data_IF_286950271215
#
_entry.id   IF_286950271215
#
_cell.length_a   1.000
_cell.length_b   1.000
_cell.length_c   1.000
_cell.angle_alpha   90.00
_cell.angle_beta   90.00
_cell.angle_gamma   90.00
#
_symmetry.space_group_name_H-M   'P 1'
#
loop_
_entity.id
_entity.type
_entity.pdbx_description
1 polymer ?
#
# COMPACT_ATOMS: atom_id res chain seq x y z
N UNK A 1 -8.99 14.56 -24.65
CA UNK A 1 -9.76 14.15 -23.82
C UNK A 1 -10.24 12.73 -23.55
N UNK A 2 -9.36 12.18 -22.03
CA UNK A 2 -9.44 11.12 -21.94
C UNK A 2 -10.74 10.29 -21.33
N UNK A 3 -11.37 9.77 -22.46
CA UNK A 3 -12.57 9.06 -22.30
C UNK A 3 -12.53 7.82 -21.03
N UNK A 4 -13.34 8.29 -19.87
CA UNK A 4 -13.36 7.89 -18.56
C UNK A 4 -13.33 6.48 -18.98
N UNK A 5 -12.65 4.90 -17.72
CA UNK A 5 -12.56 4.47 -17.60
C UNK A 5 -14.09 3.58 -17.80
N UNK A 6 -14.98 4.11 -17.08
CA UNK A 6 -16.47 4.10 -16.08
C UNK A 6 -16.70 5.50 -16.04
N UNK A 7 -18.09 5.57 -16.14
CA UNK A 7 -18.76 6.93 -16.11
C UNK A 7 -18.78 7.06 -15.16
N UNK A 8 -18.99 8.10 -14.64
CA UNK A 8 -18.94 9.04 -12.91
C UNK A 8 -19.83 7.96 -12.16
N UNK A 9 -21.00 8.41 -12.20
CA UNK A 9 -21.72 7.29 -11.02
C UNK A 9 -21.47 5.98 -10.85
N UNK A 10 -20.51 5.26 -12.11
CA UNK A 10 -20.52 3.85 -11.45
C UNK A 10 -18.72 4.07 -10.59
N UNK A 11 -18.13 5.02 -10.99
CA UNK A 11 -16.89 5.16 -10.21
C UNK A 11 -17.12 5.57 -8.60
N UNK A 12 -18.22 6.81 -8.74
CA UNK A 12 -18.78 7.18 -6.98
C UNK A 12 -19.39 5.92 -6.49
N UNK A 13 -19.90 4.69 -6.97
CA UNK A 13 -20.61 4.24 -6.64
C UNK A 13 -19.51 3.19 -5.87
N UNK A 14 -18.49 2.62 -6.57
CA UNK A 14 -17.70 2.06 -6.25
C UNK A 14 -16.65 2.29 -5.04
N UNK A 15 -16.43 3.65 -5.10
CA UNK A 15 -15.66 4.87 -3.82
C UNK A 15 -16.64 4.70 -2.86
N UNK A 16 -18.24 4.26 -2.72
CA UNK A 16 -18.59 4.43 -1.65
C UNK A 16 -18.87 3.29 -1.26
N UNK A 17 -19.24 1.99 -1.93
CA UNK A 17 -18.96 0.69 -1.18
C UNK A 17 -17.83 0.45 -0.57
N UNK A 18 -16.41 0.98 -1.36
CA UNK A 18 -15.15 0.77 -0.87
C UNK A 18 -14.82 1.81 0.92
N UNK A 19 -15.39 2.59 0.49
CA UNK A 19 -15.55 3.73 1.86
C UNK A 19 -16.73 2.50 2.78
N UNK A 20 -17.26 2.24 2.78
CA UNK A 20 -18.51 1.39 3.50
C UNK A 20 -17.55 0.24 4.06
N UNK A 21 -16.69 -0.69 3.21
CA UNK A 21 -16.00 -1.69 3.77
C UNK A 21 -14.92 -1.37 4.30
N UNK A 22 -14.09 -0.47 4.12
CA UNK A 22 -12.75 -0.42 5.06
C UNK A 22 -13.46 0.90 6.35
N UNK A 23 -12.43 0.23 7.44
CA UNK A 23 -12.70 0.79 8.69
C UNK A 23 -12.01 2.07 8.56
N UNK A 24 -12.12 3.07 9.85
CA UNK A 24 -11.63 4.02 9.36
C UNK A 24 -10.38 3.98 10.40
N UNK A 25 -9.32 2.97 10.40
CA UNK A 25 -8.10 2.75 11.03
C UNK A 25 -7.16 3.74 10.15
N UNK A 26 -5.73 4.06 10.94
CA UNK A 26 -5.31 4.52 9.63
C UNK A 26 -4.10 3.49 9.20
N UNK A 27 -3.59 2.40 9.52
CA UNK A 27 -2.88 1.07 8.76
C UNK A 27 -3.11 0.45 7.77
N UNK A 28 -4.86 -0.12 7.74
CA UNK A 28 -5.54 -0.34 6.67
C UNK A 28 -7.18 -0.18 6.52
N UNK A 29 -7.28 1.16 7.03
CA UNK A 29 -8.57 1.48 6.72
C UNK A 29 -8.41 2.78 5.87
N UNK A 30 -9.39 3.30 5.42
CA UNK A 30 -10.03 3.92 3.88
C UNK A 30 -8.89 5.24 4.14
N UNK A 31 -8.70 5.60 5.05
CA UNK A 31 -7.24 6.89 5.44
C UNK A 31 -5.87 6.16 4.46
N UNK A 32 -5.81 5.12 4.61
CA UNK A 32 -4.90 4.38 3.83
C UNK A 32 -4.94 4.40 2.48
N UNK A 33 -6.11 3.93 1.96
CA UNK A 33 -6.61 4.40 0.86
C UNK A 33 -6.22 5.34 -0.15
N UNK A 34 -6.79 6.70 1.15
CA UNK A 34 -6.50 8.13 0.42
C UNK A 34 -4.98 8.41 0.43
N UNK A 35 -4.11 7.74 0.97
CA UNK A 35 -3.30 8.29 0.83
C UNK A 35 -2.44 7.66 -0.42
N UNK A 36 -2.67 6.27 -0.51
CA UNK A 36 -2.13 5.40 -1.72
C UNK A 36 -2.44 6.19 -2.93
N UNK A 37 -3.68 6.67 -3.05
CA UNK A 37 -4.46 6.89 -4.26
C UNK A 37 -3.33 8.55 -4.42
N UNK A 38 -3.06 9.38 -3.62
CA UNK A 38 -2.35 10.51 -3.22
C UNK A 38 -0.98 10.27 -4.09
N UNK A 39 -0.27 9.22 -3.39
CA UNK A 39 0.94 8.97 -4.02
C UNK A 39 1.01 8.42 -5.06
N UNK A 40 0.14 7.61 -5.47
CA UNK A 40 0.17 6.80 -6.94
C UNK A 40 -0.50 8.19 -8.15
N UNK A 41 -1.06 8.98 -7.56
CA UNK A 41 -1.02 10.79 -8.64
C UNK A 41 0.01 10.79 -8.83
N UNK A 42 0.46 11.76 -7.51
CA UNK A 42 1.82 12.10 -7.16
C UNK A 42 3.22 11.84 -8.53
N UNK A 43 3.06 9.97 -8.44
CA UNK A 43 4.50 8.95 -8.79
C UNK A 43 3.64 9.44 -10.45
N UNK A 44 2.34 9.13 -10.85
CA UNK A 44 2.08 9.60 -12.47
C UNK A 44 2.45 10.74 -13.00
N UNK A 45 2.35 11.88 -12.24
CA UNK A 45 2.33 13.24 -12.58
C UNK A 45 4.24 13.50 -12.70
N UNK A 46 4.78 12.91 -11.71
CA UNK A 46 6.36 13.53 -11.43
C UNK A 46 6.89 12.40 -12.11
N UNK A 47 6.42 11.31 -13.19
CA UNK A 47 6.97 10.59 -14.14
C UNK A 47 6.25 10.63 -15.46
N UNK A 48 5.43 11.55 -15.66
CA UNK A 48 5.00 11.85 -16.73
C UNK A 48 4.12 10.37 -17.45
N UNK A 49 3.56 9.77 -16.93
CA UNK A 49 3.51 8.58 -17.32
C UNK A 49 1.54 8.48 -17.97
N UNK A 50 1.29 8.07 -18.71
CA UNK A 50 0.52 7.83 -19.93
C UNK A 50 -0.62 6.68 -19.18
N UNK A 51 -0.82 6.82 -17.97
CA UNK A 51 -2.01 6.01 -17.07
C UNK A 51 -3.56 6.47 -16.69
N UNK A 52 -4.52 6.12 -17.08
CA UNK A 52 -5.71 6.37 -17.06
C UNK A 52 -5.78 6.60 -15.44
N UNK A 53 -6.53 7.73 -14.56
CA UNK A 53 -7.01 7.87 -13.18
C UNK A 53 -7.92 7.24 -12.73
N UNK A 54 -8.80 6.83 -13.76
CA UNK A 54 -9.93 5.32 -13.30
C UNK A 54 -9.16 4.51 -12.97
N UNK A 55 -8.21 3.94 -13.66
CA UNK A 55 -7.36 2.68 -13.70
C UNK A 55 -6.43 2.63 -12.11
N UNK A 56 -6.30 3.63 -12.42
CA UNK A 56 -5.53 3.56 -11.09
C UNK A 56 -6.19 4.21 -9.54
N UNK A 57 -7.85 4.97 -9.20
CA UNK A 57 -8.34 4.72 -9.08
C UNK A 57 -9.25 2.93 -8.12
N UNK A 58 -9.64 2.49 -9.46
CA UNK A 58 -10.26 0.71 -9.13
C UNK A 58 -8.93 -0.01 -8.62
N UNK A 59 -7.45 0.37 -9.18
CA UNK A 59 -6.56 -1.00 -8.83
C UNK A 59 -6.15 -0.13 -7.36
N UNK A 60 -6.63 0.80 -6.73
CA UNK A 60 -5.82 1.84 -5.34
C UNK A 60 -7.34 1.60 -4.12
N UNK A 61 -8.35 1.69 -4.96
CA UNK A 61 -9.39 1.48 -3.97
C UNK A 61 -9.52 -0.13 -3.59
N UNK A 62 -9.40 -1.29 -4.54
CA UNK A 62 -9.65 -2.74 -4.19
C UNK A 62 -8.49 -3.44 -3.61
N UNK A 63 -7.00 -2.89 -3.78
CA UNK A 63 -6.21 -4.04 -3.52
C UNK A 63 -6.18 -4.26 -2.15
N UNK A 64 -6.34 -4.07 -1.32
CA UNK A 64 -6.39 -4.22 0.28
C UNK A 64 -8.02 -4.66 0.78
N UNK A 65 -9.01 -4.37 -0.05
CA UNK A 65 -10.43 -5.72 0.23
C UNK A 65 -10.11 -6.97 0.91
N UNK A 66 -9.60 -7.61 0.39
CA UNK A 66 -8.76 -9.01 0.72
C UNK A 66 -8.52 -9.29 1.74
N UNK A 67 -8.09 -8.41 2.55
CA UNK A 67 -7.94 -8.22 4.45
C UNK A 67 -8.51 -9.03 5.50
N UNK A 68 -10.17 -8.49 4.65
CA UNK A 68 -11.19 -9.05 5.52
C UNK A 68 -11.09 -10.65 5.37
N UNK A 69 -10.57 -10.77 4.48
CA UNK A 69 -10.83 -12.79 4.55
C UNK A 69 -9.28 -12.92 5.05
N UNK A 70 -8.14 -12.36 4.77
CA UNK A 70 -7.05 -12.92 5.22
C UNK A 70 -6.20 -13.28 4.77
N UNK A 71 -4.74 -13.34 4.85
CA UNK A 71 -3.97 -13.74 4.32
C UNK A 71 -3.46 -15.44 3.20
N UNK A 72 -3.11 -14.77 1.59
CA UNK A 72 -2.33 -13.70 1.42
C UNK A 72 -3.67 -12.81 0.34
N UNK A 73 -3.40 -11.52 1.07
CA UNK A 73 -4.76 -10.71 0.81
C UNK A 73 -4.65 -10.11 -0.53
N UNK A 74 -3.63 -10.37 -1.40
CA UNK A 74 -3.72 -9.38 -2.36
C UNK A 74 -4.63 -10.70 -3.64
N UNK A 75 -4.53 -11.48 -3.15
CA UNK A 75 -4.99 -12.88 -4.18
C UNK A 75 -6.60 -12.53 -3.86
N UNK A 76 -6.79 -12.74 -2.30
CA UNK A 76 -8.46 -12.08 -2.44
C UNK A 76 -9.07 -11.21 -2.85
N UNK A 77 -8.20 -9.78 -2.65
CA UNK A 77 -8.91 -8.81 -3.41
C UNK A 77 -8.84 -8.81 -4.65
N UNK A 78 -7.94 -9.63 -5.34
CA UNK A 78 -8.14 -9.71 -6.84
C UNK A 78 -9.38 -10.37 -7.54
N UNK A 79 -9.48 -11.28 -6.61
CA UNK A 79 -11.04 -12.03 -6.59
C UNK A 79 -12.47 -11.39 -6.76
N UNK A 80 -12.33 -10.27 -5.55
CA UNK A 80 -13.26 -9.44 -5.09
C UNK A 80 -13.12 -8.56 -6.09
N UNK A 81 -12.29 -7.92 -6.83
CA UNK A 81 -12.08 -6.93 -7.50
C UNK A 81 -12.80 -7.26 -8.73
N UNK A 82 -12.16 -8.77 -9.61
CA UNK A 82 -13.02 -8.82 -10.77
C UNK A 82 -14.58 -9.41 -10.49
N UNK A 83 -14.57 -10.00 -9.66
CA UNK A 83 -16.36 -10.40 -9.70
C UNK A 83 -17.05 -8.57 -9.97
N UNK A 84 -16.56 -7.94 -8.39
CA UNK A 84 -17.53 -6.74 -8.47
C UNK A 84 -17.38 -5.62 -10.15
N UNK A 85 -16.13 -5.59 -10.70
CA UNK A 85 -15.95 -5.03 -12.23
C UNK A 85 -16.54 -5.83 -13.12
N UNK A 86 -16.60 -7.01 -13.02
CA UNK A 86 -17.61 -8.03 -13.81
C UNK A 86 -18.73 -7.19 -13.74
N UNK A 87 -19.58 -7.13 -12.79
CA UNK A 87 -21.08 -6.73 -12.31
C UNK A 87 -21.12 -5.95 -13.24
N UNK A 88 -20.71 -4.76 -13.12
CA UNK A 88 -20.52 -3.31 -13.08
C UNK A 88 -20.40 -3.42 -14.80
N UNK A 89 -19.93 -4.50 -15.61
CA UNK A 89 -20.17 -4.66 -16.85
C UNK A 89 -18.66 -3.57 -17.80
N UNK A 90 -17.59 -3.82 -16.93
CA UNK A 90 -16.60 -3.69 -17.56
C UNK A 90 -15.73 -4.46 -18.51
N UNK A 91 -15.10 -3.89 -19.67
CA UNK A 91 -14.23 -5.00 -20.52
C UNK A 91 -13.64 -5.99 -20.00
N UNK A 92 -13.21 -6.91 -20.34
CA UNK A 92 -12.59 -7.89 -19.47
C UNK A 92 -10.92 -7.90 -19.76
N UNK A 93 -10.82 -6.95 -20.72
CA UNK A 93 -8.99 -6.51 -20.83
C UNK A 93 -8.89 -5.70 -19.69
N UNK A 94 -10.04 -4.85 -18.96
CA UNK A 94 -9.27 -3.55 -18.14
C UNK A 94 -9.38 -4.02 -16.88
N UNK A 95 -10.53 -5.44 -16.95
CA UNK A 95 -10.79 -6.07 -15.61
C UNK A 95 -9.24 -7.09 -15.02
N UNK A 96 -8.29 -7.50 -16.12
CA UNK A 96 -7.67 -8.37 -16.00
C UNK A 96 -6.60 -7.40 -15.71
N UNK A 97 -6.25 -5.92 -16.72
CA UNK A 97 -5.16 -4.97 -16.16
C UNK A 97 -5.19 -4.49 -14.54
N UNK A 98 -6.36 -4.55 -13.95
CA UNK A 98 -6.38 -3.77 -12.65
C UNK A 98 -6.52 -5.18 -11.64
N UNK A 99 -7.05 -6.01 -12.12
CA UNK A 99 -6.57 -7.37 -11.36
C UNK A 99 -4.96 -7.70 -11.28
N UNK A 100 -4.45 -7.75 -12.02
CA UNK A 100 -3.01 -7.91 -12.33
C UNK A 100 -2.67 -7.04 -11.33
N UNK A 101 -2.79 -5.70 -11.35
CA UNK A 101 -2.22 -4.95 -10.70
C UNK A 101 -2.41 -5.05 -8.99
N UNK A 102 -3.48 -5.64 -8.66
CA UNK A 102 -3.81 -6.27 -7.55
C UNK A 102 -2.73 -7.44 -7.43
N UNK A 103 -3.25 -8.41 -7.90
CA UNK A 103 -2.10 -9.21 -7.47
C UNK A 103 -0.69 -9.34 -7.55
N UNK A 104 -0.07 -8.26 -7.74
CA UNK A 104 1.33 -7.95 -8.33
C UNK A 104 1.67 -6.72 -6.77
N UNK A 105 0.70 -6.12 -6.23
CA UNK A 105 1.41 -4.97 -5.71
C UNK A 105 2.12 -5.29 -4.75
N UNK A 106 1.94 -6.73 -4.02
CA UNK A 106 2.06 -7.31 -2.62
C UNK A 106 3.07 -8.24 -2.91
N UNK A 107 4.28 -7.75 -1.92
CA UNK A 107 5.44 -9.09 -2.37
C UNK A 107 5.10 -9.84 -1.27
N UNK A 108 4.66 -10.15 -0.55
CA UNK A 108 4.17 -11.09 0.62
C UNK A 108 3.22 -12.36 -0.26
N UNK A 109 2.62 -12.06 -1.57
CA UNK A 109 1.84 -13.61 -1.63
C UNK A 109 2.79 -14.43 -2.74
N UNK A 110 3.27 -13.71 -3.38
CA UNK A 110 3.72 -14.42 -4.69
C UNK A 110 5.51 -15.11 -4.65
N UNK A 111 6.08 -14.32 -3.64
CA UNK A 111 7.59 -14.32 -3.08
C UNK A 111 9.09 -14.18 -4.47
N UNK A 112 7.84 -13.37 -5.38
CA UNK A 112 9.24 -13.87 -6.69
C UNK A 112 8.16 -12.76 -8.42
N UNK A 113 7.14 -12.71 -8.28
CA UNK A 113 6.29 -11.87 -9.14
C UNK A 113 6.99 -10.23 -8.50
N UNK A 114 7.38 -9.53 -9.81
CA UNK A 114 8.01 -8.01 -9.77
C UNK A 114 6.33 -7.35 -10.78
N UNK A 115 6.34 -6.64 -10.40
CA UNK A 115 5.06 -5.48 -10.98
C UNK A 115 5.82 -5.53 -12.44
N UNK A 116 4.58 -6.60 -12.71
CA UNK A 116 4.85 -6.79 -14.43
C UNK A 116 4.49 -5.70 -15.72
N UNK A 117 3.04 -4.93 -14.75
CA UNK A 117 2.65 -3.09 -15.78
C UNK A 117 3.21 -2.37 -15.09
N UNK A 118 3.07 -1.52 -15.96
CA UNK A 118 2.94 0.05 -15.37
C UNK A 118 1.65 0.36 -14.57
N UNK A 119 0.67 -0.15 -14.48
CA UNK A 119 -0.15 -0.19 -13.46
C UNK A 119 0.36 -0.68 -11.93
N UNK A 120 0.70 -1.82 -11.97
CA UNK A 120 1.06 -2.59 -11.18
C UNK A 120 2.26 -2.32 -10.47
N UNK A 121 3.06 -1.30 -11.19
CA UNK A 121 4.30 -0.98 -10.22
C UNK A 121 4.06 0.80 -10.02
N UNK A 122 3.40 1.50 -10.31
CA UNK A 122 2.58 2.72 -9.65
C UNK A 122 2.02 2.28 -8.31
N UNK A 123 0.64 1.20 -8.17
CA UNK A 123 0.24 1.03 -7.11
C UNK A 123 1.44 -0.24 -5.90
N UNK A 124 2.38 -0.89 -6.46
CA UNK A 124 3.15 -1.25 -5.75
C UNK A 124 4.14 0.32 -5.28
N UNK A 125 4.36 1.07 -5.71
CA UNK A 125 5.29 2.13 -5.30
C UNK A 125 4.41 2.90 -4.31
N UNK A 126 3.02 3.26 -4.57
CA UNK A 126 2.75 3.72 -3.58
C UNK A 126 2.43 3.32 -2.27
N UNK A 127 1.61 1.99 -2.17
CA UNK A 127 1.57 1.23 -1.62
C UNK A 127 2.87 1.32 -0.11
N UNK A 128 4.00 1.07 -1.00
CA UNK A 128 4.94 0.75 -0.21
C UNK A 128 6.00 2.52 0.02
N UNK A 129 5.32 3.64 -0.63
CA UNK A 129 5.86 4.85 0.17
C UNK A 129 4.40 4.93 1.50
N UNK A 130 3.68 4.70 1.56
CA UNK A 130 2.67 4.88 2.85
C UNK A 130 2.80 4.06 4.14
N UNK A 131 4.08 3.08 3.81
CA UNK A 131 4.64 2.12 4.87
C UNK A 131 6.23 2.57 5.15
N UNK A 132 6.15 4.27 4.48
CA UNK A 132 7.45 4.48 5.27
C UNK A 132 6.86 6.17 5.85
N UNK A 133 7.87 6.70 6.41
CA UNK A 133 7.93 8.15 7.16
C UNK A 133 6.92 8.05 8.54
N UNK A 134 6.53 9.13 8.58
CA UNK A 134 6.09 9.45 10.26
C UNK A 134 4.82 8.81 10.37
N UNK A 135 3.96 8.42 9.05
CA UNK A 135 2.45 8.10 9.03
C UNK A 135 2.94 6.17 8.97
N UNK A 136 4.05 6.05 8.45
CA UNK A 136 4.09 4.40 8.59
C UNK A 136 4.44 4.02 9.53
N UNK A 137 5.63 4.53 10.17
CA UNK A 137 5.68 4.81 11.73
C UNK A 137 4.86 4.31 12.49
N UNK A 138 3.73 5.67 12.81
CA UNK A 138 2.98 5.14 13.11
C UNK A 138 1.80 3.78 12.93
N UNK A 139 1.53 3.48 11.59
CA UNK A 139 0.91 2.18 11.15
C UNK A 139 1.67 0.90 11.59
N UNK A 140 3.07 0.65 12.40
CA UNK A 140 3.70 -0.19 12.55
C UNK A 140 3.07 -0.56 13.93
N UNK A 141 2.85 0.46 14.77
CA UNK A 141 2.61 0.15 16.26
C UNK A 141 1.15 -0.02 16.36
N UNK A 142 -0.01 1.22 15.28
CA UNK A 142 -0.86 0.21 15.65
C UNK A 142 -1.44 -0.69 15.03
N UNK A 143 -0.93 -1.50 14.13
CA UNK A 143 -0.75 -2.67 13.47
C UNK A 143 -0.45 -3.59 14.39
N UNK A 144 0.48 -3.78 15.56
CA UNK A 144 0.86 -4.33 16.34
C UNK A 144 0.24 -4.75 17.45
N UNK A 145 -0.32 -3.25 18.30
CA UNK A 145 -1.49 -2.89 18.95
C UNK A 145 -2.62 -4.14 18.54
N UNK A 146 -3.24 -3.64 17.58
CA UNK A 146 -4.44 -4.21 17.00
C UNK A 146 -4.38 -6.17 16.45
N UNK A 147 -3.36 -6.46 16.46
CA UNK A 147 -2.42 -8.12 16.44
C UNK A 147 -1.84 -8.30 17.56
N UNK A 148 -1.91 -7.86 18.75
CA UNK A 148 -1.40 -8.32 19.71
C UNK A 148 -0.09 -8.47 19.87
N UNK A 149 0.77 -8.30 18.46
CA UNK A 149 2.15 -7.82 18.10
C UNK A 149 3.23 -7.13 19.33
N UNK A 150 4.08 -8.01 20.28
CA UNK A 150 4.97 -7.03 21.19
C UNK A 150 5.35 -6.06 20.59
N UNK A 151 6.08 -4.93 21.85
CA UNK A 151 6.89 -3.81 21.17
C UNK A 151 7.95 -4.40 19.98
N UNK A 152 9.05 -5.05 21.16
CA UNK A 152 10.26 -5.93 20.50
C UNK A 152 9.83 -6.18 19.23
N UNK A 153 8.88 -6.91 18.59
CA UNK A 153 8.37 -7.45 17.55
C UNK A 153 8.09 -6.61 16.20
N UNK A 154 7.22 -5.07 16.75
CA UNK A 154 7.44 -4.16 16.36
C UNK A 154 8.35 -3.40 16.02
N UNK A 155 9.42 -3.17 16.73
CA UNK A 155 11.06 -2.89 16.52
C UNK A 155 11.62 -3.44 15.24
N UNK A 156 11.90 -5.06 16.00
CA UNK A 156 12.37 -5.40 14.62
C UNK A 156 12.11 -5.81 13.35
N UNK A 157 10.16 -5.44 13.43
CA UNK A 157 9.61 -5.04 12.14
C UNK A 157 10.38 -4.36 11.08
N UNK A 158 10.22 -3.40 11.70
CA UNK A 158 11.13 -2.33 11.02
C UNK A 158 12.69 -2.51 10.61
N UNK A 159 13.28 -3.30 10.70
CA UNK A 159 14.65 -3.87 10.19
C UNK A 159 13.99 -5.38 9.28
N UNK A 160 13.26 -6.02 9.64
CA UNK A 160 12.66 -7.25 8.91
C UNK A 160 12.44 -6.74 7.95
N UNK A 161 11.49 -5.93 7.37
CA UNK A 161 11.11 -5.05 6.54
C UNK A 161 10.55 -3.58 6.17
N UNK A 162 10.53 -3.29 6.73
CA UNK A 162 10.20 -1.26 6.66
C UNK A 162 11.24 -0.78 5.92
N UNK A 163 12.56 -1.00 6.46
CA UNK A 163 13.58 -0.64 5.97
C UNK A 163 14.31 -1.10 4.54
N UNK A 164 13.74 -2.51 4.28
CA UNK A 164 13.82 -2.97 3.14
C UNK A 164 12.95 -2.55 1.83
N UNK A 165 11.49 -2.20 2.15
CA UNK A 165 10.85 -1.33 1.28
C UNK A 165 11.36 -0.36 0.27
N UNK A 166 12.06 0.48 0.64
CA UNK A 166 12.79 1.65 -0.17
C UNK A 166 13.34 0.61 -1.44
N UNK A 167 14.43 -0.42 -1.32
CA UNK A 167 15.19 -1.19 -2.27
C UNK A 167 14.33 -1.92 -3.03
N UNK A 168 12.64 -2.08 -2.77
CA UNK A 168 11.58 -2.97 -4.01
C UNK A 168 10.91 -1.69 -4.54
N UNK A 169 11.14 -0.26 -4.75
CA UNK A 169 10.47 0.78 -5.27
C UNK A 169 11.34 0.68 -6.51
N UNK A 170 10.30 0.98 -7.53
CA UNK A 170 10.71 1.09 -9.07
C UNK A 170 11.05 2.32 -9.87
N UNK A 171 10.28 3.17 -9.67
CA UNK A 171 10.27 4.29 -10.12
C UNK A 171 11.17 5.03 -9.82
N UNK A 172 11.61 6.00 -10.70
CA UNK A 172 12.79 7.28 -9.92
C UNK A 172 12.07 8.44 -9.18
N UNK A 173 11.27 8.54 -9.27
CA UNK A 173 10.10 8.98 -8.51
C UNK A 173 9.83 9.06 -7.33
N UNK A 174 8.94 7.88 -7.20
CA UNK A 174 9.07 7.03 -5.99
C UNK A 174 10.28 6.91 -5.09
N UNK A 175 11.29 6.32 -5.84
CA UNK A 175 12.76 6.10 -4.77
C UNK A 175 13.30 7.56 -4.31
N UNK A 176 13.37 8.48 -5.31
CA UNK A 176 13.32 10.16 -4.50
C UNK A 176 13.22 10.24 -3.07
N UNK A 177 11.41 10.20 -3.23
CA UNK A 177 10.32 9.80 -2.04
C UNK A 177 11.02 9.22 -0.54
N UNK A 178 11.23 7.69 -1.40
CA UNK A 178 11.39 6.73 -0.48
C UNK A 178 12.27 6.44 0.27
N UNK A 179 13.31 7.62 -0.27
CA UNK A 179 14.72 7.71 0.51
C UNK A 179 14.42 8.69 1.94
N UNK A 180 13.74 9.77 0.99
CA UNK A 180 13.43 11.02 2.42
C UNK A 180 12.38 10.49 3.29
N UNK A 181 11.27 9.54 3.13
CA UNK A 181 10.63 8.90 3.73
C UNK A 181 11.36 8.31 5.05
N UNK A 182 12.30 7.18 4.22
CA UNK A 182 13.03 6.18 5.06
C UNK A 182 13.83 6.98 6.31
N UNK A 183 14.49 8.28 5.67
CA UNK A 183 15.40 8.79 6.30
C UNK A 183 14.53 9.18 7.69
N UNK A 184 13.32 9.80 7.61
CA UNK A 184 12.60 9.97 8.72
C UNK A 184 12.16 8.82 9.42
N UNK A 185 11.73 7.74 8.92
CA UNK A 185 11.31 6.58 9.72
C UNK A 185 12.36 6.37 10.55
N UNK A 186 13.44 6.66 10.30
CA UNK A 186 14.96 6.22 10.82
C UNK A 186 15.42 6.68 12.05
N UNK A 187 15.14 8.14 11.62
CA UNK A 187 15.21 9.17 12.57
C UNK A 187 14.11 9.10 14.16
N UNK A 188 12.72 9.05 13.65
CA UNK A 188 11.93 8.68 15.14
C UNK A 188 11.82 7.17 15.59
N UNK A 189 12.19 5.99 14.72
CA UNK A 189 13.14 4.85 15.51
C UNK A 189 14.00 5.41 16.74
N UNK A 190 15.01 5.81 16.40
CA UNK A 190 16.01 6.38 16.87
C UNK A 190 15.69 7.22 18.24
N UNK A 191 15.39 8.05 18.16
CA UNK A 191 14.49 8.75 19.25
C UNK A 191 13.87 8.03 19.71
N UNK A 192 12.81 7.25 19.68
CA UNK A 192 12.18 5.96 20.77
C UNK A 192 12.59 5.48 21.38
N UNK A 193 13.99 4.37 20.58
CA UNK A 193 14.92 3.84 21.10
C UNK A 193 15.87 4.17 22.10
N UNK A 194 16.36 5.63 21.94
CA UNK A 194 16.74 6.50 23.28
C UNK A 194 15.80 6.13 24.22
N UNK A 195 14.65 6.99 24.29
CA UNK A 195 13.55 7.32 24.89
C UNK A 195 13.65 5.64 25.93
N UNK A 196 13.59 5.18 24.83
CA UNK A 196 12.55 3.38 25.65
C UNK A 196 14.45 2.86 26.42
N UNK A 197 15.49 3.10 26.01
CA UNK A 197 16.91 2.86 26.50
C UNK A 197 17.06 3.81 28.07
N UNK A 198 16.21 5.10 28.26
CA UNK A 198 16.16 5.35 29.43
C UNK A 198 15.45 4.70 30.79
N UNK A 199 14.39 4.18 30.17
CA UNK A 199 13.23 3.21 30.81
C UNK A 199 13.97 1.68 31.02
N UNK A 200 15.30 1.39 30.68
CA UNK A 200 15.89 0.17 30.78
C UNK A 200 14.89 -1.20 30.15
N UNK A 201 14.77 -0.72 29.15
CA UNK A 201 13.89 -1.69 27.85
C UNK A 201 15.26 -2.30 27.01
N UNK A 202 15.74 -3.16 27.26
CA UNK A 202 16.99 -4.13 26.31
C UNK A 202 15.91 -4.22 24.85
N UNK A 203 16.08 -3.85 24.31
CA UNK A 203 15.77 -3.94 22.63
C UNK A 203 16.95 -4.95 22.17
N UNK A 204 16.64 -6.12 21.94
CA UNK A 204 17.94 -7.16 21.44
C UNK A 204 18.10 -6.25 20.05
N UNK A 205 19.38 -6.15 19.95
CA UNK A 205 19.81 -5.61 19.15
C UNK A 205 19.57 -6.80 17.33
N UNK A 206 19.01 -6.56 16.49
CA UNK A 206 19.08 -7.41 15.33
C UNK A 206 20.79 -8.21 15.16
N UNK A 207 21.07 -9.67 15.44
CA UNK A 207 22.18 -10.15 15.10
C UNK A 207 22.26 -9.59 13.82
N UNK A 208 23.48 -9.28 13.37
CA UNK A 208 24.39 -8.56 12.05
C UNK A 208 24.28 -9.98 11.07
#
# INVERSE_FOLDING_TARGET
MTTGVLDERSMELIESICRSLYDNSLDHGWPHIERVLGYAFNIVEGEELDISRDKIKLAVYLHDLGRVIGEPHAFYSSLIARELLGELGLPGTLIEEIVGAIEEHSYSYKRSTEPSTLLSVVLSDADKLDALGVVGFLRVFIYGCRNSRSLEDSLRHFHEKIFKLKNHVKLEYSRRLAEQLDERTRLLLGMLQDELGYLGIQIASPSS
#
